data_IF_763983101017
#
_entry.id   IF_763983101017
#
_cell.length_a   1.000
_cell.length_b   1.000
_cell.length_c   1.000
_cell.angle_alpha   90.00
_cell.angle_beta   90.00
_cell.angle_gamma   90.00
#
_symmetry.space_group_name_H-M   'P 1'
#
loop_
_entity.id
_entity.type
_entity.pdbx_description
1 polymer ?
#
# COMPACT_ATOMS: atom_id res chain seq x y z
N UNK A 1 -41.69 33.30 29.43
CA UNK A 1 -41.29 34.51 28.14
C UNK A 1 -39.77 34.09 28.48
N UNK A 2 -39.06 33.46 27.36
CA UNK A 2 -37.26 32.98 27.40
C UNK A 2 -36.57 34.39 27.07
N UNK A 3 -35.67 34.37 28.52
CA UNK A 3 -35.13 35.60 28.58
C UNK A 3 -34.01 35.73 27.00
N UNK A 4 -33.46 36.98 26.17
CA UNK A 4 -33.05 36.96 25.47
C UNK A 4 -31.43 36.15 25.67
N UNK A 5 -31.00 36.42 26.67
CA UNK A 5 -29.97 36.10 27.44
C UNK A 5 -29.64 34.14 27.68
N UNK A 6 -30.78 33.79 27.54
CA UNK A 6 -30.90 32.37 27.30
C UNK A 6 -30.49 31.99 26.16
N UNK A 7 -31.34 32.49 25.08
CA UNK A 7 -31.42 32.42 23.76
C UNK A 7 -29.98 32.54 23.10
N UNK A 8 -29.53 33.48 23.30
CA UNK A 8 -27.64 33.79 23.01
C UNK A 8 -26.67 32.94 23.54
N UNK A 9 -27.05 32.04 24.81
CA UNK A 9 -26.16 31.57 25.64
C UNK A 9 -26.65 29.52 24.75
N UNK A 10 -27.35 29.70 24.43
CA UNK A 10 -28.10 28.37 23.50
C UNK A 10 -27.21 28.46 22.47
N UNK A 11 -27.20 30.00 21.71
CA UNK A 11 -26.03 29.79 20.52
C UNK A 11 -25.47 29.93 20.64
N UNK A 12 -24.57 30.36 20.94
CA UNK A 12 -23.26 30.58 21.67
C UNK A 12 -22.44 29.22 21.81
N UNK A 13 -23.32 27.62 22.93
CA UNK A 13 -23.47 26.63 22.69
C UNK A 13 -23.13 25.70 21.64
N UNK A 14 -24.45 26.21 20.73
CA UNK A 14 -24.73 25.35 19.48
C UNK A 14 -23.30 25.77 18.95
N UNK A 15 -23.06 27.01 18.37
CA UNK A 15 -21.48 27.35 17.43
C UNK A 15 -20.67 26.88 17.93
N UNK A 16 -20.48 26.71 19.38
CA UNK A 16 -18.97 26.28 19.87
C UNK A 16 -19.02 24.92 19.68
N UNK A 17 -20.07 24.28 19.95
CA UNK A 17 -20.36 22.35 20.00
C UNK A 17 -20.20 22.01 18.12
N UNK A 18 -20.64 22.94 17.30
CA UNK A 18 -20.60 23.00 15.51
C UNK A 18 -18.67 22.63 15.03
N UNK A 19 -18.21 23.96 15.72
CA UNK A 19 -16.51 24.22 16.14
C UNK A 19 -15.61 23.12 16.76
N UNK A 20 -16.51 22.35 17.55
CA UNK A 20 -15.96 21.54 18.41
C UNK A 20 -15.98 19.72 17.81
N UNK A 21 -17.28 19.51 17.17
CA UNK A 21 -17.60 18.48 15.90
C UNK A 21 -17.01 18.38 15.12
N UNK A 22 -17.15 19.82 13.98
CA UNK A 22 -15.73 19.87 13.20
C UNK A 22 -14.40 20.12 13.43
N UNK A 23 -13.89 20.60 14.74
CA UNK A 23 -12.53 19.84 14.82
C UNK A 23 -12.33 18.97 15.06
N UNK A 24 -13.11 18.10 15.93
CA UNK A 24 -12.92 16.61 16.36
C UNK A 24 -13.38 15.42 14.98
N UNK A 25 -14.28 15.91 14.43
CA UNK A 25 -14.65 15.31 13.39
C UNK A 25 -13.66 15.48 12.00
N UNK A 26 -12.43 16.57 12.14
CA UNK A 26 -11.43 16.66 10.82
C UNK A 26 -10.54 15.60 11.43
N UNK A 27 -10.12 14.98 12.66
CA UNK A 27 -9.23 13.76 12.98
C UNK A 27 -9.95 12.49 12.87
N UNK A 28 -11.16 12.42 12.17
CA UNK A 28 -12.14 11.50 11.75
C UNK A 28 -11.65 11.30 9.95
N UNK A 29 -10.85 12.03 9.50
CA UNK A 29 -11.16 12.14 8.16
C UNK A 29 -9.61 11.02 7.73
N UNK A 30 -9.38 9.93 8.31
CA UNK A 30 -8.31 9.32 8.06
C UNK A 30 -8.94 7.86 7.39
N UNK A 31 -9.77 7.61 6.22
CA UNK A 31 -9.99 6.09 5.69
C UNK A 31 -11.33 6.00 5.71
N UNK A 32 -12.38 6.54 4.93
CA UNK A 32 -13.19 5.65 4.25
C UNK A 32 -14.25 6.03 3.26
N UNK A 33 -14.41 5.79 2.21
CA UNK A 33 -15.84 5.79 1.18
C UNK A 33 -15.31 7.45 0.73
N UNK A 34 -14.98 7.04 -0.81
CA UNK A 34 -15.70 7.63 -1.48
C UNK A 34 -16.78 6.96 -2.22
N UNK A 35 -17.66 7.50 -1.27
CA UNK A 35 -19.60 7.26 -2.00
C UNK A 35 -19.97 8.33 -2.69
N UNK A 36 -19.97 8.03 -3.82
CA UNK A 36 -20.48 9.13 -5.33
C UNK A 36 -22.11 8.78 -5.11
N UNK A 37 -22.30 9.57 -4.35
CA UNK A 37 -23.80 9.93 -4.63
C UNK A 37 -24.08 10.93 -6.01
N UNK A 38 -24.31 10.36 -6.78
CA UNK A 38 -24.44 10.94 -7.97
C UNK A 38 -25.79 10.29 -8.50
N UNK A 39 -27.25 11.21 -8.24
CA UNK A 39 -28.58 10.89 -8.33
C UNK A 39 -29.19 11.56 -9.54
N UNK A 40 -29.90 10.91 -10.45
CA UNK A 40 -30.76 11.39 -11.42
C UNK A 40 -30.70 11.63 -12.98
N UNK A 41 -30.61 11.05 -13.85
CA UNK A 41 -31.27 10.96 -15.05
C UNK A 41 -31.05 9.98 -16.14
N UNK A 42 -32.75 9.38 -15.78
CA UNK A 42 -32.96 8.06 -16.56
C UNK A 42 -32.98 8.72 -18.27
N UNK A 43 -32.12 7.87 -19.06
CA UNK A 43 -32.15 7.90 -20.80
C UNK A 43 -31.69 6.34 -20.78
N UNK A 44 -33.22 5.61 -21.20
CA UNK A 44 -33.08 4.29 -21.43
C UNK A 44 -31.79 4.25 -23.03
N UNK A 45 -30.97 2.99 -22.65
CA UNK A 45 -30.43 2.78 -24.79
C UNK A 45 -30.38 1.51 -24.19
N UNK A 46 -30.76 0.40 -24.86
CA UNK A 46 -30.56 -0.99 -25.12
C UNK A 46 -29.01 -1.05 -25.85
N UNK A 47 -27.78 -1.15 -25.08
CA UNK A 47 -26.63 -1.71 -25.61
C UNK A 47 -25.72 -2.85 -24.98
N UNK A 48 -25.86 -3.77 -25.70
CA UNK A 48 -24.91 -5.27 -26.39
C UNK A 48 -24.27 -5.47 -24.65
N UNK A 49 -24.68 -6.95 -24.55
CA UNK A 49 -23.65 -7.31 -23.69
C UNK A 49 -21.93 -7.26 -23.76
N UNK A 50 -21.78 -6.60 -22.65
CA UNK A 50 -20.25 -6.74 -23.20
C UNK A 50 -20.22 -7.16 -21.73
N UNK A 51 -19.12 -8.15 -21.70
CA UNK A 51 -18.36 -8.88 -20.34
C UNK A 51 -17.83 -7.99 -19.37
N UNK A 52 -18.77 -7.85 -18.51
CA UNK A 52 -17.87 -7.13 -17.27
C UNK A 52 -17.43 -8.13 -16.76
N UNK A 53 -15.94 -8.12 -17.19
CA UNK A 53 -14.79 -8.42 -16.53
C UNK A 53 -14.73 -7.88 -15.20
N UNK A 54 -15.16 -8.23 -14.60
CA UNK A 54 -15.32 -8.29 -12.98
C UNK A 54 -13.42 -8.22 -12.54
N UNK A 55 -12.44 -7.16 -12.75
CA UNK A 55 -11.32 -6.39 -12.56
C UNK A 55 -11.88 -6.80 -10.54
N UNK A 56 -10.94 -8.53 -10.19
CA UNK A 56 -10.46 -8.89 -9.14
C UNK A 56 -9.95 -7.57 -8.16
N UNK A 57 -10.18 -6.44 -7.87
CA UNK A 57 -9.43 -5.76 -7.56
C UNK A 57 -9.28 -6.41 -6.14
N UNK A 58 -8.49 -7.31 -5.99
CA UNK A 58 -7.58 -7.93 -4.54
C UNK A 58 -7.03 -6.63 -4.60
N UNK A 59 -7.61 -6.54 -2.84
CA UNK A 59 -7.30 -5.17 -2.00
C UNK A 59 -5.74 -5.25 -1.98
N UNK A 60 -4.60 -4.84 -1.73
CA UNK A 60 -3.45 -5.11 -1.24
C UNK A 60 -3.51 -4.87 0.53
N UNK A 61 -3.03 -6.73 0.67
CA UNK A 61 -3.17 -6.53 1.94
C UNK A 61 -1.75 -6.11 2.95
N UNK A 62 -2.49 -5.13 3.94
CA UNK A 62 -1.17 -4.12 4.34
C UNK A 62 -1.07 -5.38 5.69
N UNK A 63 0.49 -4.92 5.99
CA UNK A 63 1.11 -5.69 7.15
C UNK A 63 0.32 -5.30 8.45
N UNK A 64 0.00 -4.32 8.69
CA UNK A 64 -1.39 -3.97 10.06
C UNK A 64 -2.48 -5.26 10.00
N UNK A 65 -3.13 -5.61 8.64
CA UNK A 65 -3.87 -6.28 9.07
C UNK A 65 -3.59 -7.53 9.37
N UNK A 66 -2.37 -8.36 9.06
CA UNK A 66 -1.73 -9.51 9.35
C UNK A 66 -1.64 -9.44 10.88
N UNK A 67 -0.72 -8.74 11.26
CA UNK A 67 -0.36 -8.21 12.61
C UNK A 67 -1.59 -8.35 13.10
N UNK A 68 -2.47 -8.04 13.19
CA UNK A 68 -4.01 -7.98 14.43
C UNK A 68 -4.14 -9.09 14.16
N UNK A 69 -4.48 -10.03 12.69
CA UNK A 69 -4.90 -11.47 12.70
C UNK A 69 -3.63 -12.38 13.68
N UNK A 70 -2.64 -11.95 13.00
CA UNK A 70 -1.57 -12.85 14.33
C UNK A 70 -2.01 -12.93 16.13
N UNK A 71 -2.10 -11.62 16.54
CA UNK A 71 -2.63 -11.46 17.89
C UNK A 71 -3.90 -12.60 18.49
N UNK A 72 -4.91 -12.36 17.30
CA UNK A 72 -5.81 -13.84 18.16
C UNK A 72 -5.42 -14.73 17.20
N UNK A 73 -5.14 -15.17 16.53
CA UNK A 73 -4.69 -16.61 15.88
C UNK A 73 -2.92 -16.70 15.85
N UNK A 74 -1.98 -16.89 17.13
CA UNK A 74 -0.40 -17.22 17.07
C UNK A 74 0.08 -18.30 16.86
N UNK A 75 -0.89 -19.19 16.64
CA UNK A 75 -0.53 -20.59 15.66
C UNK A 75 -0.46 -20.52 14.24
N UNK A 76 -0.95 -19.07 13.28
CA UNK A 76 -1.04 -19.53 11.77
C UNK A 76 0.63 -18.72 11.15
N UNK A 77 0.52 -19.26 10.45
CA UNK A 77 1.44 -18.73 9.97
C UNK A 77 0.69 -17.08 8.97
N UNK A 78 2.45 -16.24 8.84
CA UNK A 78 2.16 -15.08 8.15
C UNK A 78 1.41 -15.17 6.97
N UNK A 79 2.21 -15.86 6.01
CA UNK A 79 1.32 -16.79 4.67
C UNK A 79 0.08 -17.14 4.27
N UNK A 80 -0.27 -18.07 5.66
CA UNK A 80 -1.69 -18.76 5.63
C UNK A 80 -2.50 -17.44 5.58
N UNK A 81 -2.54 -16.65 6.83
CA UNK A 81 -3.02 -15.06 7.26
C UNK A 81 -3.14 -14.23 6.25
N UNK A 82 -1.82 -13.86 5.03
CA UNK A 82 -1.86 -13.16 3.97
C UNK A 82 -2.93 -13.71 2.90
N UNK A 83 -2.74 -14.95 2.62
CA UNK A 83 -3.52 -15.79 1.63
C UNK A 83 -4.96 -15.92 1.63
N UNK A 84 -5.45 -15.32 3.37
CA UNK A 84 -7.09 -15.65 3.43
C UNK A 84 -7.17 -14.01 3.21
N UNK A 85 -6.53 -12.98 3.96
CA UNK A 85 -7.08 -11.48 3.69
C UNK A 85 -6.57 -11.44 2.66
N UNK A 86 -5.99 -12.05 1.58
CA UNK A 86 -6.10 -11.57 -0.10
C UNK A 86 -7.44 -11.61 -0.98
N UNK A 87 -7.60 -13.65 -0.02
CA UNK A 87 -9.55 -13.70 -1.16
C UNK A 87 -10.57 -12.92 0.22
N UNK A 88 -10.61 -13.00 1.26
CA UNK A 88 -11.74 -12.26 1.91
C UNK A 88 -11.73 -10.78 1.92
N UNK A 89 -10.69 -9.83 2.08
CA UNK A 89 -10.43 -8.28 1.86
C UNK A 89 -10.83 -7.88 3.29
N UNK A 90 -11.19 -8.23 4.34
CA UNK A 90 -11.46 -8.11 5.71
C UNK A 90 -10.35 -9.16 7.08
N UNK A 91 -9.98 -8.14 7.48
CA UNK A 91 -9.74 -8.94 8.97
C UNK A 91 -11.14 -9.61 9.95
N UNK A 92 -12.35 -9.25 10.04
CA UNK A 92 -12.94 -9.42 10.55
C UNK A 92 -13.32 -10.86 9.86
N UNK A 93 -13.72 -11.26 8.45
CA UNK A 93 -14.20 -12.55 8.25
C UNK A 93 -13.06 -13.51 8.27
N UNK A 94 -11.56 -13.13 8.20
CA UNK A 94 -10.51 -14.19 8.59
C UNK A 94 -10.50 -14.60 9.82
N UNK A 95 -11.09 -13.77 11.12
CA UNK A 95 -10.71 -13.84 12.08
C UNK A 95 -12.19 -14.94 12.33
N UNK A 96 -13.38 -14.53 11.69
CA UNK A 96 -14.77 -15.19 12.15
C UNK A 96 -14.38 -16.78 11.28
N UNK A 97 -13.70 -16.86 9.83
CA UNK A 97 -13.31 -18.06 9.48
C UNK A 97 -12.42 -19.02 10.27
N UNK A 98 -11.50 -18.50 10.59
CA UNK A 98 -10.62 -19.24 11.44
C UNK A 98 -10.99 -19.74 13.08
N UNK A 99 -12.14 -18.28 13.51
CA UNK A 99 -12.67 -18.79 15.08
C UNK A 99 -14.11 -20.42 14.40
N UNK A 100 -14.58 -20.34 13.11
CA UNK A 100 -15.39 -21.39 12.93
C UNK A 100 -14.91 -22.66 12.66
N UNK A 101 -13.93 -22.51 11.71
CA UNK A 101 -12.84 -24.09 11.46
C UNK A 101 -11.44 -24.35 12.11
N UNK A 102 -10.82 -23.53 12.95
CA UNK A 102 -10.04 -23.49 13.42
C UNK A 102 -8.80 -23.48 12.66
N UNK A 103 -8.67 -23.37 11.29
CA UNK A 103 -7.65 -23.05 10.34
C UNK A 103 -7.64 -22.67 9.33
N UNK A 104 -6.68 -21.66 8.40
CA UNK A 104 -6.79 -21.03 7.20
C UNK A 104 -6.07 -21.87 6.10
N UNK A 105 -6.84 -21.59 4.50
CA UNK A 105 -6.60 -22.11 3.65
C UNK A 105 -4.94 -22.01 3.49
N UNK A 106 -4.12 -22.70 3.15
CA UNK A 106 -2.87 -23.16 2.39
C UNK A 106 -2.34 -22.34 1.27
N UNK A 107 -1.45 -21.55 1.32
CA UNK A 107 -1.23 -20.87 -0.15
C UNK A 107 -1.04 -21.64 -1.21
N UNK A 108 -1.51 -22.02 -2.59
CA UNK A 108 -0.74 -22.94 -3.11
C UNK A 108 0.74 -23.05 -4.03
N UNK A 109 1.39 -22.20 -3.62
CA UNK A 109 2.81 -22.61 -3.78
C UNK A 109 3.71 -22.19 -2.68
N UNK A 110 3.42 -22.52 -1.18
CA UNK A 110 4.57 -22.71 -0.60
C UNK A 110 4.87 -24.23 -0.14
N UNK A 111 6.01 -23.94 -0.77
CA UNK A 111 6.92 -25.22 -0.50
C UNK A 111 7.28 -25.64 1.22
N UNK A 112 6.99 -26.29 1.86
CA UNK A 112 7.19 -26.21 3.22
C UNK A 112 8.34 -26.26 3.58
N UNK A 113 9.19 -25.11 3.88
CA UNK A 113 9.97 -24.91 4.25
C UNK A 113 9.94 -25.54 6.25
N UNK A 114 11.14 -26.30 6.40
CA UNK A 114 10.78 -27.18 7.49
C UNK A 114 10.94 -26.65 9.03
N UNK A 115 9.94 -26.20 9.67
CA UNK A 115 10.42 -25.50 10.94
C UNK A 115 11.63 -25.98 11.68
N UNK A 116 12.45 -25.30 11.37
CA UNK A 116 13.34 -25.66 12.51
C UNK A 116 13.48 -25.28 13.76
N UNK A 117 13.30 -26.66 14.23
CA UNK A 117 13.40 -26.76 15.69
C UNK A 117 14.83 -26.59 15.54
N UNK A 118 15.68 -26.10 16.66
CA UNK A 118 17.27 -25.90 16.51
C UNK A 118 17.68 -27.01 16.81
N UNK A 119 18.68 -27.85 16.39
CA UNK A 119 19.64 -27.80 16.86
C UNK A 119 21.00 -27.44 15.72
N UNK A 120 22.23 -27.44 15.95
CA UNK A 120 23.64 -27.36 15.99
C UNK A 120 23.84 -28.41 14.31
N UNK A 121 24.55 -27.96 13.73
CA UNK A 121 25.32 -28.63 12.77
C UNK A 121 25.49 -28.22 11.24
N UNK A 122 26.89 -27.71 10.86
CA UNK A 122 27.69 -27.79 9.53
C UNK A 122 26.77 -27.90 8.13
N UNK A 123 26.69 -26.99 7.26
CA UNK A 123 26.62 -27.85 5.53
C UNK A 123 26.63 -26.10 4.97
N UNK A 124 27.13 -26.22 3.67
CA UNK A 124 28.57 -25.35 3.56
C UNK A 124 27.73 -24.72 2.21
N UNK A 125 28.57 -23.29 2.65
CA UNK A 125 28.72 -22.32 1.85
C UNK A 125 28.70 -22.51 0.26
N UNK A 126 27.41 -22.15 -0.22
CA UNK A 126 27.26 -21.80 -1.65
C UNK A 126 27.11 -20.07 -1.81
N UNK A 127 27.96 -19.31 -1.87
CA UNK A 127 28.23 -17.89 -2.25
C UNK A 127 28.08 -17.67 -3.19
N UNK A 128 27.21 -17.72 -4.22
CA UNK A 128 26.47 -16.72 -5.29
C UNK A 128 25.90 -15.70 -4.87
N UNK A 129 26.72 -14.54 -5.02
CA UNK A 129 25.95 -13.26 -4.53
C UNK A 129 25.29 -12.77 -5.50
N UNK A 130 24.06 -12.25 -5.25
CA UNK A 130 22.80 -11.66 -6.45
C UNK A 130 23.95 -10.95 -7.49
N UNK A 131 24.46 -10.45 -7.46
CA UNK A 131 25.44 -9.81 -8.20
C UNK A 131 25.67 -10.49 -9.40
N UNK A 132 26.57 -11.32 -8.81
CA UNK A 132 26.98 -12.89 -9.47
C UNK A 132 25.96 -13.46 -10.52
N UNK A 133 24.89 -13.25 -9.93
CA UNK A 133 23.48 -13.95 -10.93
C UNK A 133 23.08 -13.22 -11.92
N UNK A 134 23.15 -11.73 -11.62
CA UNK A 134 22.57 -10.56 -12.46
C UNK A 134 23.53 -10.22 -13.23
N UNK A 135 24.80 -10.41 -13.38
CA UNK A 135 25.87 -9.69 -14.34
C UNK A 135 25.78 -8.31 -13.74
N UNK A 136 25.72 -7.94 -12.67
CA UNK A 136 25.89 -6.49 -12.37
C UNK A 136 27.75 -6.11 -12.06
N UNK A 137 28.08 -6.25 -13.65
CA UNK A 137 29.70 -5.97 -13.80
C UNK A 137 29.81 -4.42 -13.55
N UNK A 138 30.42 -4.16 -12.57
CA UNK A 138 30.98 -2.49 -12.42
C UNK A 138 31.77 -2.24 -13.17
N UNK A 139 30.00 -1.44 -14.78
CA UNK A 139 30.68 -0.74 -16.01
C UNK A 139 29.99 0.37 -15.81
N UNK A 140 30.26 1.40 -14.91
CA UNK A 140 30.29 2.84 -14.88
C UNK A 140 31.00 3.67 -14.09
N UNK A 141 32.49 2.11 -13.47
CA UNK A 141 33.16 3.22 -12.68
C UNK A 141 34.32 3.41 -12.80
N UNK A 142 35.03 3.56 -14.13
CA UNK A 142 35.77 3.71 -14.74
C UNK A 142 36.01 5.51 -15.52
N UNK A 143 35.27 6.37 -15.62
CA UNK A 143 35.38 7.55 -16.04
C UNK A 143 34.93 8.54 -15.22
N UNK A 144 34.60 8.51 -13.86
CA UNK A 144 33.79 9.49 -13.09
C UNK A 144 35.05 10.04 -11.97
N UNK A 145 36.54 9.51 -11.75
CA UNK A 145 37.75 9.98 -11.25
C UNK A 145 37.70 11.38 -10.84
N UNK A 146 36.97 12.58 -10.48
CA UNK A 146 37.54 13.79 -10.00
C UNK A 146 36.12 14.67 -9.50
N UNK A 147 36.14 14.55 -8.12
CA UNK A 147 35.53 15.36 -7.57
C UNK A 147 33.30 14.95 -7.31
N UNK A 148 33.01 14.46 -5.85
CA UNK A 148 32.61 14.80 -5.02
C UNK A 148 31.70 13.61 -4.38
N UNK A 149 31.77 13.95 -2.59
CA UNK A 149 31.06 13.39 -1.87
C UNK A 149 30.18 11.57 -2.02
N UNK A 150 30.75 11.01 -1.39
CA UNK A 150 30.15 9.63 -1.01
C UNK A 150 28.56 10.29 -1.15
N UNK A 151 27.66 9.15 -2.25
CA UNK A 151 26.52 8.93 -2.21
C UNK A 151 25.73 8.81 -0.90
N UNK A 152 25.05 9.55 -0.15
CA UNK A 152 24.38 9.56 1.32
C UNK A 152 23.00 9.12 0.65
N UNK A 153 22.85 7.58 1.19
CA UNK A 153 21.47 7.06 0.85
C UNK A 153 20.27 7.54 0.88
N UNK A 154 19.69 7.36 -0.14
CA UNK A 154 18.23 8.37 0.32
C UNK A 154 17.71 8.46 1.78
N UNK A 155 17.68 10.08 2.05
CA UNK A 155 17.55 9.85 3.34
C UNK A 155 16.23 10.50 2.96
N UNK A 156 14.72 9.74 3.28
CA UNK A 156 13.54 10.43 2.97
C UNK A 156 12.97 11.49 4.09
N UNK A 157 13.00 12.70 3.04
CA UNK A 157 12.91 14.31 3.78
C UNK A 157 11.98 14.27 5.06
N UNK A 158 12.13 14.19 6.22
CA UNK A 158 11.00 14.38 7.34
C UNK A 158 10.21 15.64 6.82
N UNK A 159 10.42 16.68 6.01
CA UNK A 159 9.21 17.48 5.83
C UNK A 159 8.24 16.58 4.66
N UNK A 160 6.76 17.06 4.86
CA UNK A 160 6.18 16.49 3.65
C UNK A 160 6.55 17.16 2.67
N UNK A 161 7.04 18.42 2.52
CA UNK A 161 6.54 19.36 1.58
C UNK A 161 7.68 19.16 0.27
N UNK A 162 9.04 18.99 0.97
CA UNK A 162 10.61 18.37 0.24
C UNK A 162 10.15 16.79 0.08
N UNK A 163 9.64 15.94 0.16
CA UNK A 163 9.38 14.50 -0.36
C UNK A 163 8.40 14.74 -1.36
N UNK A 164 7.47 15.94 -1.67
CA UNK A 164 6.55 16.15 -2.75
C UNK A 164 7.29 16.62 -3.56
N UNK A 165 8.17 17.32 -3.43
CA UNK A 165 9.08 18.10 -4.57
C UNK A 165 10.18 16.91 -4.71
N UNK A 166 10.59 16.36 -4.53
CA UNK A 166 11.60 15.19 -4.36
C UNK A 166 11.12 14.26 -5.55
N UNK A 167 9.54 13.75 -5.66
CA UNK A 167 9.36 12.70 -6.05
C UNK A 167 8.59 13.44 -7.53
N UNK A 168 8.23 14.71 -7.38
CA UNK A 168 8.00 15.45 -8.42
C UNK A 168 9.25 15.30 -9.02
N UNK A 169 10.35 15.81 -8.78
CA UNK A 169 11.63 15.79 -9.56
C UNK A 169 11.65 14.45 -10.42
N UNK A 170 12.11 13.39 -9.33
CA UNK A 170 12.13 12.24 -9.83
C UNK A 170 11.48 11.67 -10.92
N UNK A 171 9.80 11.88 -10.98
CA UNK A 171 9.18 11.42 -11.95
C UNK A 171 9.24 12.22 -13.40
N UNK A 172 9.67 13.38 -13.47
CA UNK A 172 10.26 14.44 -14.45
C UNK A 172 11.25 13.63 -15.19
N UNK A 173 12.13 13.25 -14.19
CA UNK A 173 13.58 12.99 -14.54
C UNK A 173 13.28 11.83 -15.39
N UNK A 174 12.74 10.77 -14.90
CA UNK A 174 12.12 9.26 -15.53
C UNK A 174 11.45 9.33 -16.79
N UNK A 175 10.44 10.77 -16.62
CA UNK A 175 9.68 10.99 -18.25
C UNK A 175 10.66 11.35 -19.32
N UNK A 176 11.41 12.05 -18.79
CA UNK A 176 12.91 12.55 -19.99
C UNK A 176 13.29 11.02 -20.33
N UNK A 177 14.29 10.63 -19.65
CA UNK A 177 14.92 9.26 -19.84
C UNK A 177 13.93 8.48 -20.57
N UNK A 178 12.66 8.38 -20.62
CA UNK A 178 11.85 7.02 -20.95
C UNK A 178 11.71 7.75 -22.60
N UNK A 179 11.52 9.31 -22.73
CA UNK A 179 11.08 9.90 -24.02
C UNK A 179 12.32 9.29 -24.77
N UNK A 180 13.88 9.53 -23.97
CA UNK A 180 14.94 9.61 -24.70
C UNK A 180 15.08 8.18 -25.50
N UNK A 181 14.85 7.07 -24.38
CA UNK A 181 14.94 5.92 -25.16
C UNK A 181 13.87 5.67 -25.94
N UNK A 182 12.78 6.11 -25.91
CA UNK A 182 12.08 5.29 -27.21
C UNK A 182 12.39 5.96 -28.54
N UNK A 183 12.76 7.35 -28.66
CA UNK A 183 13.27 7.51 -29.69
C UNK A 183 14.38 6.96 -29.95
N UNK A 184 15.10 6.59 -29.49
CA UNK A 184 16.80 5.53 -29.51
C UNK A 184 16.07 4.27 -30.52
N UNK A 185 15.13 3.71 -29.60
CA UNK A 185 14.43 2.21 -30.41
C UNK A 185 13.67 2.65 -31.69
N UNK A 186 12.77 3.84 -31.45
CA UNK A 186 12.29 3.96 -32.96
C UNK A 186 13.67 4.46 -34.04
N UNK A 187 14.27 4.31 -33.66
CA UNK A 187 15.42 4.97 -34.54
C UNK A 187 16.32 3.04 -34.73
N UNK A 188 16.40 2.45 -34.20
CA UNK A 188 16.90 1.08 -34.01
C UNK A 188 15.93 0.51 -34.74
N UNK A 189 14.73 0.52 -34.60
CA UNK A 189 13.95 -0.09 -35.66
C UNK A 189 13.54 -0.22 -37.21
N UNK A 190 14.44 1.15 -37.70
CA UNK A 190 14.18 1.64 -38.90
C UNK A 190 15.38 1.43 -39.86
#
# INVERSE_FOLDING_TARGET
>A
MADSSSITFLLALGVAFIVLRWLMTSESRTGAANASSGEGAQRRRPVQDLPVRQRDYRRPVDNSMIEVVQTIAPNLSVEQIRYDLERTGSVETTVERYLAQGDLPTPPNTQPRPRSETPTSNKPKKTGSLAARYNITEKDDEEFSEKHATPEKPKWSQSKEERQNQLRKQQQEMILRARQKFKQKDQESS
#
